data_IF_697167039013
#
_entry.id   IF_697167039013
#
_cell.length_a   1.000
_cell.length_b   1.000
_cell.length_c   1.000
_cell.angle_alpha   90.00
_cell.angle_beta   90.00
_cell.angle_gamma   90.00
#
_symmetry.space_group_name_H-M   'P 1'
#
loop_
_entity.id
_entity.type
_entity.pdbx_description
1 polymer ?
#
# COMPACT_ATOMS: atom_id res chain seq x y z
N UNK A 1 6.68 3.17 -9.42
CA UNK A 1 7.10 3.70 -7.99
C UNK A 1 8.34 2.70 -7.83
N UNK A 2 9.30 3.24 -7.23
CA UNK A 2 10.55 2.08 -6.58
C UNK A 2 10.70 2.35 -5.13
N UNK A 3 11.02 1.17 -4.69
CA UNK A 3 11.06 1.33 -3.17
C UNK A 3 12.87 0.78 -2.59
N UNK A 4 13.21 1.22 -1.42
CA UNK A 4 14.47 0.26 -1.09
C UNK A 4 13.79 -0.60 -0.62
N UNK A 5 12.61 -1.92 -0.31
CA UNK A 5 12.86 -3.11 -0.61
C UNK A 5 11.36 -3.33 -1.36
N UNK A 6 11.55 -4.13 -2.85
CA UNK A 6 10.60 -3.74 -3.84
C UNK A 6 10.16 -5.01 -3.61
N UNK A 7 8.41 -5.87 -3.73
CA UNK A 7 8.34 -6.92 -3.74
C UNK A 7 7.35 -7.06 -5.43
N UNK A 8 7.78 -7.58 -6.51
CA UNK A 8 6.82 -7.71 -7.03
C UNK A 8 7.10 -9.44 -7.47
N UNK A 9 5.74 -10.01 -7.87
CA UNK A 9 5.66 -11.62 -8.00
C UNK A 9 6.12 -12.54 -7.41
N UNK A 10 5.84 -12.18 -5.78
CA UNK A 10 6.21 -12.61 -4.92
C UNK A 10 5.21 -13.51 -3.80
N UNK A 11 5.65 -14.69 -3.72
CA UNK A 11 4.55 -15.17 -2.31
C UNK A 11 5.68 -15.48 -0.81
N UNK A 12 4.53 -14.96 0.19
CA UNK A 12 4.73 -15.54 1.36
C UNK A 12 6.14 -15.16 2.10
N UNK A 13 6.34 -14.16 1.39
CA UNK A 13 7.44 -13.21 1.79
C UNK A 13 7.66 -12.59 3.29
N UNK A 14 8.51 -12.09 3.89
CA UNK A 14 8.77 -11.53 5.35
C UNK A 14 9.61 -10.11 5.36
N UNK A 15 9.08 -9.05 6.17
CA UNK A 15 9.71 -8.08 6.55
C UNK A 15 9.77 -7.92 7.88
N UNK A 16 10.97 -8.43 8.72
CA UNK A 16 10.43 -8.15 10.56
C UNK A 16 12.24 -7.74 10.69
N UNK A 17 12.05 -7.33 12.01
CA UNK A 17 12.91 -6.91 12.99
C UNK A 17 13.85 -6.33 12.54
N UNK A 18 13.76 -5.12 11.58
CA UNK A 18 14.41 -4.31 10.68
C UNK A 18 14.64 -3.13 11.32
N UNK A 19 15.52 -2.14 10.78
CA UNK A 19 15.47 -0.87 10.96
C UNK A 19 16.28 -0.11 9.81
N UNK A 20 14.84 1.01 9.21
CA UNK A 20 14.94 1.70 8.37
C UNK A 20 14.88 2.93 8.72
N UNK A 21 15.90 3.63 8.09
CA UNK A 21 16.26 5.34 8.25
C UNK A 21 17.07 5.75 7.61
N UNK A 22 16.58 7.07 7.24
CA UNK A 22 17.43 8.04 6.19
C UNK A 22 17.31 7.82 4.95
N UNK A 23 16.26 7.37 4.39
CA UNK A 23 15.95 6.58 3.33
C UNK A 23 15.75 8.08 2.66
N UNK A 24 16.09 7.94 1.20
CA UNK A 24 15.28 9.02 0.59
C UNK A 24 13.73 8.90 -0.27
N UNK A 25 13.35 7.98 -0.34
CA UNK A 25 12.15 7.37 -1.08
C UNK A 25 11.01 6.58 -0.01
N UNK A 26 10.44 5.74 -0.57
CA UNK A 26 9.31 4.46 -0.24
C UNK A 26 11.01 3.57 0.44
N UNK A 27 10.21 3.69 1.42
CA UNK A 27 10.52 2.06 2.14
C UNK A 27 10.76 0.71 2.08
N UNK A 28 9.33 0.50 1.89
CA UNK A 28 8.53 -1.07 1.56
C UNK A 28 7.72 -0.75 0.05
N UNK A 29 7.68 -2.03 -0.54
CA UNK A 29 6.56 -1.88 -1.71
C UNK A 29 6.03 -3.04 -2.12
N UNK A 30 5.07 -3.42 -1.99
CA UNK A 30 4.68 -4.57 -2.51
C UNK A 30 3.83 -4.15 -4.21
N UNK A 31 4.16 -4.33 -5.07
CA UNK A 31 3.95 -4.13 -6.25
C UNK A 31 3.34 -4.59 -7.40
N UNK A 32 2.17 -5.03 -8.16
CA UNK A 32 1.12 -5.77 -9.22
C UNK A 32 1.44 -6.81 -7.85
N UNK A 33 1.34 -8.34 -8.82
CA UNK A 33 0.80 -9.67 -7.96
C UNK A 33 2.05 -9.57 -6.93
N UNK A 34 1.29 -9.76 -5.95
CA UNK A 34 1.84 -9.88 -4.17
C UNK A 34 0.88 -10.73 -3.66
N UNK A 35 1.25 -11.88 -2.87
CA UNK A 35 0.40 -12.81 -2.04
C UNK A 35 1.04 -13.02 -0.20
N UNK A 36 0.20 -12.98 0.80
CA UNK A 36 0.86 -13.06 1.99
C UNK A 36 2.13 -12.20 2.57
N UNK A 37 2.67 -10.98 1.89
CA UNK A 37 3.57 -10.25 2.57
C UNK A 37 3.03 -10.37 3.53
N UNK A 38 4.27 -10.07 5.00
CA UNK A 38 4.12 -10.12 6.40
C UNK A 38 5.29 -8.86 6.48
N UNK A 39 4.94 -7.58 6.81
CA UNK A 39 6.22 -6.75 7.47
C UNK A 39 5.59 -6.41 8.79
N UNK A 40 6.54 -7.15 9.72
CA UNK A 40 6.36 -7.23 11.49
C UNK A 40 7.34 -6.36 12.26
N UNK A 41 7.21 -6.09 13.45
CA UNK A 41 8.04 -6.03 14.43
C UNK A 41 9.29 -4.93 13.93
N UNK A 42 8.74 -3.90 12.73
CA UNK A 42 10.46 -3.24 11.98
C UNK A 42 9.87 -1.68 12.69
N UNK A 43 11.53 -1.03 13.29
CA UNK A 43 11.04 0.25 12.96
C UNK A 43 11.68 1.51 11.98
N UNK A 44 10.64 1.68 11.56
CA UNK A 44 11.25 2.86 10.10
C UNK A 44 10.84 4.25 10.67
N UNK A 45 11.97 5.23 10.01
CA UNK A 45 11.66 6.32 10.53
C UNK A 45 12.58 7.08 9.86
N UNK A 46 12.65 8.94 9.76
CA UNK A 46 13.01 10.09 9.17
C UNK A 46 13.37 9.36 7.64
N UNK A 47 12.63 8.81 6.97
CA UNK A 47 12.47 8.43 5.62
C UNK A 47 11.70 9.56 5.23
N UNK A 48 12.41 9.90 3.28
CA UNK A 48 11.55 10.56 2.95
C UNK A 48 10.25 10.57 1.79
N UNK A 49 9.57 9.48 2.31
CA UNK A 49 8.40 9.13 1.44
C UNK A 49 7.88 7.77 2.11
N UNK A 50 6.80 7.35 1.69
CA UNK A 50 5.80 6.59 2.56
C UNK A 50 6.95 5.22 3.01
N UNK A 51 6.32 4.86 4.09
CA UNK A 51 6.58 3.55 4.87
C UNK A 51 6.13 2.56 4.39
N UNK A 52 5.16 1.98 4.46
CA UNK A 52 4.83 0.98 3.26
C UNK A 52 3.72 1.16 2.17
N UNK A 53 3.94 0.61 1.44
CA UNK A 53 2.85 0.65 -0.01
C UNK A 53 2.41 -0.51 -0.74
N UNK A 54 1.11 -0.49 -0.74
CA UNK A 54 0.54 -1.58 -1.62
C UNK A 54 -0.16 -1.24 -2.98
N UNK A 55 0.39 -1.65 -3.97
CA UNK A 55 0.09 -1.15 -4.74
C UNK A 55 -0.54 -1.86 -6.35
N UNK A 56 -1.56 -2.18 -6.44
CA UNK A 56 -1.72 -2.89 -7.57
C UNK A 56 -1.70 -2.33 -9.46
N UNK A 57 -2.12 -3.40 -9.82
CA UNK A 57 -1.93 -2.56 -11.81
C UNK A 57 -3.51 -2.48 -11.84
N UNK A 58 -3.46 -1.25 -12.63
CA UNK A 58 -4.54 -0.47 -13.44
C UNK A 58 -5.71 -1.54 -14.32
N UNK A 59 -4.36 -2.45 -14.83
CA UNK A 59 -5.63 -3.37 -15.46
C UNK A 59 -5.90 -4.73 -14.85
N UNK A 60 -5.75 -4.41 -13.37
CA UNK A 60 -6.76 -5.55 -12.45
C UNK A 60 -8.23 -4.35 -12.40
N UNK A 61 -8.00 -3.34 -12.69
CA UNK A 61 -9.27 -2.26 -12.82
C UNK A 61 -10.76 -2.92 -13.83
N UNK A 62 -11.77 -2.97 -13.81
CA UNK A 62 -12.59 -3.33 -14.41
C UNK A 62 -13.24 -2.15 -15.18
N UNK A 63 -13.46 -0.33 -14.40
CA UNK A 63 -13.62 0.45 -15.00
C UNK A 63 -12.86 1.67 -14.60
N UNK A 64 -11.56 2.03 -15.05
CA UNK A 64 -10.41 2.64 -14.79
C UNK A 64 -10.77 3.91 -15.22
N UNK A 65 -11.23 5.07 -14.59
CA UNK A 65 -11.07 6.52 -14.61
C UNK A 65 -10.18 6.88 -14.29
N UNK A 66 -8.77 7.43 -14.99
CA UNK A 66 -7.85 7.45 -14.24
C UNK A 66 -7.27 9.01 -14.17
N UNK A 67 -8.45 9.68 -14.97
CA UNK A 67 -8.32 11.71 -14.54
C UNK A 67 -9.84 11.91 -14.40
N UNK A 68 -9.50 12.73 -13.64
CA UNK A 68 -11.33 14.00 -13.25
C UNK A 68 -11.65 14.21 -14.81
N UNK A 69 -11.07 13.72 -15.39
CA UNK A 69 -11.66 14.66 -17.14
C UNK A 69 -12.21 13.14 -17.49
N UNK A 70 -11.86 11.79 -17.12
CA UNK A 70 -12.55 10.86 -17.65
C UNK A 70 -13.70 10.05 -17.06
N UNK A 71 -14.84 9.67 -17.37
CA UNK A 71 -15.94 9.20 -16.76
C UNK A 71 -16.08 7.75 -17.85
N UNK A 72 -16.42 6.94 -16.89
CA UNK A 72 -17.17 5.28 -17.77
C UNK A 72 -18.49 5.85 -18.13
N UNK A 73 -19.01 5.79 -19.28
CA UNK A 73 -20.73 6.08 -19.13
C UNK A 73 -21.02 4.86 -18.18
N UNK A 74 -22.09 4.78 -17.68
CA UNK A 74 -22.94 3.46 -17.21
C UNK A 74 -23.38 1.99 -17.74
N UNK A 75 -23.80 2.87 -19.16
CA UNK A 75 -24.08 1.38 -19.80
C UNK A 75 -22.59 0.31 -19.92
N UNK A 76 -21.29 1.31 -20.03
CA UNK A 76 -20.32 0.54 -20.61
C UNK A 76 -19.79 -0.15 -18.83
N UNK A 77 -20.34 0.27 -18.33
CA UNK A 77 -19.87 0.15 -16.89
C UNK A 77 -19.56 -1.50 -16.38
N UNK A 78 -17.88 -1.97 -15.74
CA UNK A 78 -18.34 -3.49 -15.65
C UNK A 78 -18.79 -3.47 -14.13
N UNK A 79 -20.08 -4.05 -14.10
CA UNK A 79 -20.73 -4.32 -12.91
C UNK A 79 -20.25 -5.74 -11.61
N UNK A 80 -19.43 -6.54 -12.68
CA UNK A 80 -18.74 -7.19 -11.85
C UNK A 80 -17.81 -7.39 -10.26
N UNK A 81 -18.39 -7.97 -9.46
CA UNK A 81 -17.91 -7.54 -7.88
C UNK A 81 -16.06 -8.09 -8.03
N UNK A 82 -15.29 -6.67 -7.46
CA UNK A 82 -13.96 -7.12 -7.53
C UNK A 82 -13.08 -6.82 -7.98
N UNK A 83 -11.63 -7.46 -8.68
CA UNK A 83 -10.78 -7.31 -9.61
C UNK A 83 -10.83 -8.06 -10.64
N UNK A 84 -10.60 -7.41 -12.29
CA UNK A 84 -10.89 -8.34 -13.05
C UNK A 84 -9.27 -9.46 -13.53
N UNK A 85 -8.30 -9.23 -12.34
CA UNK A 85 -7.00 -10.25 -12.68
C UNK A 85 -6.24 -10.01 -11.70
N UNK A 86 -5.33 -10.83 -11.30
CA UNK A 86 -4.57 -11.21 -10.03
C UNK A 86 -3.81 -10.23 -9.48
N UNK A 87 -3.46 -9.27 -10.59
CA UNK A 87 -1.82 -8.16 -10.95
C UNK A 87 -2.26 -7.20 -9.29
N UNK A 88 -2.16 -7.57 -8.68
CA UNK A 88 -2.55 -6.97 -6.99
C UNK A 88 -2.20 -7.57 -5.72
N UNK A 89 -1.74 -6.99 -4.52
CA UNK A 89 -1.03 -7.20 -3.75
C UNK A 89 -2.40 -7.50 -2.70
N UNK A 90 -2.75 -9.08 -2.11
CA UNK A 90 -3.46 -9.11 -1.24
C UNK A 90 -3.05 -10.55 -0.41
N UNK A 91 -3.86 -10.46 0.65
CA UNK A 91 -3.58 -11.16 1.60
C UNK A 91 -2.10 -10.48 2.73
N UNK A 92 -1.88 -9.63 2.84
CA UNK A 92 -0.93 -8.80 3.37
C UNK A 92 -1.14 -8.17 4.57
N UNK A 93 -0.25 -9.01 5.73
CA UNK A 93 -0.29 -8.28 6.87
C UNK A 93 1.22 -6.78 7.42
N UNK A 94 0.63 -5.53 8.19
CA UNK A 94 1.33 -4.65 8.12
C UNK A 94 1.08 -4.63 10.27
N UNK A 95 2.03 -5.21 10.58
CA UNK A 95 1.80 -5.50 12.02
C UNK A 95 2.99 -4.81 13.22
N UNK A 96 2.70 -4.43 14.50
CA UNK A 96 3.51 -3.97 15.43
C UNK A 96 4.77 -3.65 15.11
N UNK A 97 4.72 -2.38 14.06
CA UNK A 97 5.81 -1.84 13.49
C UNK A 97 5.68 -0.41 14.44
N UNK A 98 6.65 0.36 14.38
CA UNK A 98 7.19 1.92 14.79
C UNK A 98 7.05 2.35 13.58
N UNK A 99 6.26 3.45 13.40
CA UNK A 99 6.48 4.54 11.92
C UNK A 99 6.61 5.81 12.61
N UNK A 100 7.91 6.42 12.39
CA UNK A 100 7.53 8.07 12.08
C UNK A 100 8.47 9.01 11.54
N UNK A 101 8.05 10.01 11.55
CA UNK A 101 8.95 11.02 10.68
C UNK A 101 9.33 10.85 9.45
N UNK A 102 8.24 9.42 9.10
CA UNK A 102 8.54 9.45 7.33
C UNK A 102 7.96 10.95 6.48
N UNK A 103 7.83 10.62 4.86
CA UNK A 103 7.34 11.42 3.86
C UNK A 103 8.04 13.02 4.46
N UNK A 104 9.30 12.78 4.09
CA UNK A 104 10.18 14.32 4.83
C UNK A 104 10.49 15.08 3.80
N UNK A 105 10.70 14.30 2.23
CA UNK A 105 10.84 15.03 0.97
C UNK A 105 9.31 14.78 -0.06
N UNK A 106 8.71 13.61 0.11
CA UNK A 106 7.60 13.60 -0.73
C UNK A 106 6.27 14.17 -0.25
N UNK A 107 5.24 14.74 -0.82
CA UNK A 107 4.26 15.28 -0.29
C UNK A 107 2.74 14.88 -0.31
N UNK A 108 2.96 13.24 -0.86
CA UNK A 108 1.48 12.35 -0.54
C UNK A 108 1.93 11.37 -0.34
N UNK A 109 2.37 11.24 0.89
CA UNK A 109 3.02 10.25 1.36
C UNK A 109 2.14 9.51 2.94
N UNK A 110 2.22 8.27 3.28
CA UNK A 110 1.45 7.87 4.57
C UNK A 110 2.29 6.45 5.31
N UNK A 111 2.17 6.19 6.26
CA UNK A 111 2.90 5.50 6.67
C UNK A 111 2.60 3.93 6.55
N UNK A 112 1.15 3.97 6.00
CA UNK A 112 0.63 2.49 4.72
C UNK A 112 -0.47 3.30 4.14
N UNK A 113 0.27 2.96 3.18
CA UNK A 113 -0.50 3.16 1.86
C UNK A 113 -0.93 1.89 0.84
N UNK A 114 -2.37 2.48 0.65
CA UNK A 114 -3.26 0.64 0.21
C UNK A 114 -3.96 1.20 -1.04
N UNK A 115 -3.56 1.38 -2.57
CA UNK A 115 -4.03 1.25 -3.53
C UNK A 115 -4.06 0.36 -4.07
N UNK A 116 -5.68 -0.15 -5.18
CA UNK A 116 -5.76 -1.47 -6.21
C UNK A 116 -5.28 -2.87 -5.00
N UNK A 117 -5.48 -3.04 -3.92
CA UNK A 117 -5.20 -3.89 -3.03
C UNK A 117 -6.62 -4.62 -2.21
N UNK A 118 -6.41 -6.05 -1.76
CA UNK A 118 -7.35 -6.97 -1.07
C UNK A 118 -7.10 -7.53 0.04
N UNK A 119 -7.59 -7.59 1.35
CA UNK A 119 -7.51 -8.33 2.35
C UNK A 119 -5.83 -7.82 2.99
N UNK A 120 -5.92 -6.58 2.93
CA UNK A 120 -4.50 -6.35 4.07
C UNK A 120 -5.12 -5.97 5.01
N UNK A 121 -4.26 -6.65 5.61
CA UNK A 121 -4.56 -6.38 7.41
C UNK A 121 -3.17 -5.45 8.06
N UNK A 122 -3.76 -4.29 8.85
CA UNK A 122 -3.26 -2.99 9.51
C UNK A 122 -3.30 -3.64 10.62
N UNK A 123 -1.92 -3.85 11.45
CA UNK A 123 -3.02 -4.21 12.96
C UNK A 123 -1.84 -3.12 14.07
N UNK A 124 -1.88 -2.65 15.24
CA UNK A 124 -1.32 -2.88 16.03
C UNK A 124 0.24 -1.72 15.73
N UNK A 125 0.15 -0.98 15.09
CA UNK A 125 1.45 -0.27 14.47
C UNK A 125 1.25 1.27 15.35
N UNK A 126 2.33 1.79 15.59
CA UNK A 126 2.29 3.29 16.37
C UNK A 126 2.98 4.10 15.02
N UNK A 127 1.88 4.97 14.85
CA UNK A 127 2.66 5.69 13.39
C UNK A 127 1.83 6.96 13.83
N UNK A 128 2.80 7.78 13.91
CA UNK A 128 2.79 9.27 14.68
C UNK A 128 3.77 10.22 13.64
N UNK A 129 3.88 11.44 14.14
CA UNK A 129 4.48 12.46 13.19
C UNK A 129 4.86 12.59 11.60
N UNK A 130 4.13 12.04 11.01
CA UNK A 130 3.49 12.07 9.71
C UNK A 130 3.44 13.51 8.96
N UNK A 131 3.07 13.77 7.62
CA UNK A 131 3.12 14.79 7.08
C UNK A 131 1.38 14.84 6.60
N UNK A 132 1.13 13.59 6.39
CA UNK A 132 -0.49 13.47 5.80
C UNK A 132 -1.27 12.32 6.47
N UNK A 133 -0.82 11.47 6.36
CA UNK A 133 -2.05 10.16 6.59
C UNK A 133 -1.41 8.91 7.59
N UNK A 134 -1.56 8.82 8.44
CA UNK A 134 -0.81 7.47 9.16
C UNK A 134 -1.55 6.40 8.34
N UNK A 135 -2.24 6.31 7.62
CA UNK A 135 -2.88 5.07 6.71
C UNK A 135 -3.90 5.70 5.76
N UNK A 136 -3.51 5.19 4.57
CA UNK A 136 -4.24 5.75 3.38
C UNK A 136 -4.48 4.48 2.24
N UNK A 137 -6.09 4.86 2.49
CA UNK A 137 -6.78 3.63 1.30
C UNK A 137 -6.92 4.50 0.29
N UNK A 138 -6.79 4.38 -0.93
CA UNK A 138 -6.94 5.29 -2.10
C UNK A 138 -7.50 4.91 -3.71
N UNK A 139 -7.87 5.52 -4.37
CA UNK A 139 -8.49 4.64 -5.82
C UNK A 139 -9.33 4.54 -6.04
N UNK A 140 -10.89 4.50 -4.99
CA UNK A 140 -11.99 4.16 -5.25
C UNK A 140 -12.47 2.76 -5.92
N UNK A 141 -11.44 2.03 -5.72
CA UNK A 141 -11.46 0.64 -6.20
C UNK A 141 -11.85 -0.47 -5.67
N UNK A 142 -11.89 -1.67 -5.32
CA UNK A 142 -12.12 -2.75 -5.03
C UNK A 142 -11.23 -3.35 -3.68
N UNK A 143 -11.68 -3.56 -2.50
CA UNK A 143 -10.59 -3.91 -1.23
C UNK A 143 -11.35 -4.23 0.01
N UNK A 144 -10.69 -5.17 0.67
CA UNK A 144 -11.70 -5.39 2.22
C UNK A 144 -10.23 -5.35 2.85
N UNK A 145 -10.42 -4.41 4.22
CA UNK A 145 -9.18 -3.79 4.92
C UNK A 145 -9.76 -4.29 6.10
N UNK A 146 -9.05 -4.60 7.00
CA UNK A 146 -9.32 -4.63 8.44
C UNK A 146 -8.02 -3.43 9.44
N UNK A 147 -8.68 -3.32 10.33
CA UNK A 147 -7.47 -2.46 11.36
C UNK A 147 -8.25 -2.82 12.35
N UNK A 148 -6.88 -3.27 13.48
CA UNK A 148 -7.07 -3.86 14.56
C UNK A 148 -6.35 -2.47 15.26
N UNK A 149 -6.96 -2.08 15.68
CA UNK A 149 -6.20 -0.39 17.03
C UNK A 149 -4.99 -1.57 18.19
#
# INVERSE_FOLDING_TARGET
>A
MGAVVFFEGTENCKVEHSEFTNLGGNVIMASKYNKGLEIKDNYIHDCGASAVSFVGDVSAVRSPALTYREFVPVAEMDTVSGPKGELYPRECLVDNNLIHRIGRVEKQTAGVQIAMAMDITVSRNSIYDVPRAGINIGDGTWGRTYFGV
#
